data_IF_070793756679
#
_entry.id   IF_070793756679
#
_cell.length_a   1.000
_cell.length_b   1.000
_cell.length_c   1.000
_cell.angle_alpha   90.00
_cell.angle_beta   90.00
_cell.angle_gamma   90.00
#
_symmetry.space_group_name_H-M   'P 1'
#
loop_
_entity.id
_entity.type
_entity.pdbx_description
1 polymer ?
#
# COMPACT_ATOMS: atom_id res chain seq x y z
N UNK A 1 15.03 5.39 8.57
CA UNK A 1 15.62 6.28 7.28
C UNK A 1 14.71 6.57 6.38
N UNK A 2 13.88 7.77 6.08
CA UNK A 2 13.17 8.73 5.53
C UNK A 2 13.84 9.93 5.55
N UNK A 3 14.16 9.90 6.66
CA UNK A 3 15.06 11.38 6.54
C UNK A 3 15.86 11.78 5.75
N UNK A 4 16.61 11.00 4.74
CA UNK A 4 17.53 11.01 3.81
C UNK A 4 17.70 11.36 2.79
N UNK A 5 16.21 11.39 2.50
CA UNK A 5 16.04 11.84 0.87
C UNK A 5 15.57 12.88 0.55
N UNK A 6 15.89 13.31 -1.06
CA UNK A 6 15.99 15.19 -1.20
C UNK A 6 14.10 15.65 -0.97
N UNK A 7 14.04 16.68 -0.56
CA UNK A 7 12.72 17.01 -0.09
C UNK A 7 11.44 16.88 -1.09
N UNK A 8 11.46 16.63 -2.40
CA UNK A 8 10.60 16.12 -2.95
C UNK A 8 10.48 14.87 -3.26
N UNK A 9 11.29 14.32 -2.82
CA UNK A 9 11.08 12.43 -3.53
C UNK A 9 10.86 11.86 -1.62
N UNK A 10 11.34 12.79 -1.31
CA UNK A 10 10.32 12.17 0.71
C UNK A 10 8.95 12.26 0.78
N UNK A 11 8.02 13.12 0.16
CA UNK A 11 7.15 13.30 -0.24
C UNK A 11 5.97 11.99 -0.97
N UNK A 12 6.38 12.17 -1.80
CA UNK A 12 6.62 10.84 -2.65
C UNK A 12 6.24 8.77 -2.05
N UNK A 13 7.71 9.03 -1.19
CA UNK A 13 7.68 8.12 -0.40
C UNK A 13 6.92 7.61 1.23
N UNK A 14 6.96 9.28 1.73
CA UNK A 14 5.97 9.51 2.82
C UNK A 14 4.28 8.90 2.02
N UNK A 15 3.97 8.92 0.94
CA UNK A 15 2.42 9.07 0.74
C UNK A 15 2.35 7.26 0.68
N UNK A 16 3.29 6.74 -0.30
CA UNK A 16 3.75 5.35 -0.22
C UNK A 16 3.35 4.57 0.70
N UNK A 17 4.49 5.03 2.12
CA UNK A 17 4.31 4.48 3.09
C UNK A 17 2.68 4.44 3.87
N UNK A 18 2.16 5.45 3.78
CA UNK A 18 0.87 5.62 4.72
C UNK A 18 -0.21 4.58 3.50
N UNK A 19 0.24 4.47 2.16
CA UNK A 19 -1.01 3.57 1.39
C UNK A 19 -0.67 1.99 1.70
N UNK A 20 0.58 2.03 2.01
CA UNK A 20 1.10 0.39 2.39
C UNK A 20 0.67 0.19 3.25
N UNK A 21 0.83 1.09 4.49
CA UNK A 21 0.04 0.87 5.99
C UNK A 21 -0.84 1.13 6.41
N UNK A 22 -2.04 1.66 5.28
CA UNK A 22 -3.35 1.45 5.65
C UNK A 22 -3.44 -0.23 5.07
N UNK A 23 -2.89 -0.49 4.00
CA UNK A 23 -3.40 -1.76 3.53
C UNK A 23 -3.00 -2.99 4.61
N UNK A 24 -1.90 -3.08 5.40
CA UNK A 24 -1.29 -3.67 6.18
C UNK A 24 -2.03 -3.90 7.65
N UNK A 25 -2.56 -2.62 7.66
CA UNK A 25 -3.79 -2.40 8.95
C UNK A 25 -4.99 -2.82 8.55
N UNK A 26 -5.49 -3.16 7.41
CA UNK A 26 -6.80 -3.90 7.45
C UNK A 26 -6.51 -5.33 7.23
N UNK A 27 -5.54 -5.73 6.48
CA UNK A 27 -4.26 -7.25 7.06
C UNK A 27 -4.33 -7.77 8.45
N UNK A 28 -3.63 -6.96 9.05
CA UNK A 28 -3.26 -7.42 10.29
C UNK A 28 -4.46 -7.31 11.44
N UNK A 29 -5.51 -6.86 11.12
CA UNK A 29 -7.09 -6.84 11.89
C UNK A 29 -7.79 -7.78 12.04
N UNK A 30 -7.40 -8.74 12.83
CA UNK A 30 -8.49 -9.71 12.45
C UNK A 30 -10.01 -9.65 13.52
N UNK A 31 -10.36 -8.66 13.54
CA UNK A 31 -11.30 -8.10 13.60
C UNK A 31 -12.31 -8.33 12.58
N UNK A 32 -11.83 -7.78 11.54
CA UNK A 32 -12.59 -7.62 10.43
C UNK A 32 -12.62 -8.98 9.61
N UNK A 33 -13.96 -9.87 9.31
CA UNK A 33 -14.26 -10.55 8.78
C UNK A 33 -13.51 -10.96 7.17
N UNK A 34 -12.95 -12.25 6.85
CA UNK A 34 -12.39 -12.24 5.53
C UNK A 34 -12.89 -12.12 4.25
N UNK A 35 -14.70 -12.48 4.65
CA UNK A 35 -15.47 -12.09 3.45
C UNK A 35 -15.61 -9.94 3.37
N UNK A 36 -15.32 -9.45 4.22
CA UNK A 36 -14.99 -8.25 3.89
C UNK A 36 -13.96 -7.73 3.85
N UNK A 37 -12.13 -8.22 4.09
CA UNK A 37 -11.08 -8.31 4.24
C UNK A 37 -10.53 -8.35 2.60
N UNK A 38 -11.12 -9.45 2.24
CA UNK A 38 -10.57 -10.22 0.63
C UNK A 38 -11.12 -8.93 -0.24
N UNK A 39 -12.38 -8.44 -0.52
CA UNK A 39 -12.84 -7.41 -1.46
C UNK A 39 -12.04 -6.20 -0.96
N UNK A 40 -11.87 -5.81 0.13
CA UNK A 40 -11.09 -4.26 0.50
C UNK A 40 -9.87 -4.45 0.09
N UNK A 41 -8.76 -5.79 0.23
CA UNK A 41 -7.33 -5.81 -0.15
C UNK A 41 -7.46 -5.84 -1.75
N UNK A 42 -8.36 -6.80 -2.35
CA UNK A 42 -8.60 -6.85 -4.26
C UNK A 42 -8.79 -5.50 -4.45
N UNK A 43 -9.40 -4.53 -4.21
CA UNK A 43 -10.07 -3.22 -4.70
C UNK A 43 -9.38 -2.03 -4.03
N UNK A 44 -8.58 -2.38 -2.98
CA UNK A 44 -7.46 -1.45 -2.13
C UNK A 44 -6.90 -0.45 -3.22
N UNK A 45 -6.57 -0.85 -4.34
CA UNK A 45 -5.82 0.39 -5.48
C UNK A 45 -6.82 1.12 -6.33
N UNK A 46 -8.18 0.75 -6.07
CA UNK A 46 -9.10 1.50 -6.56
C UNK A 46 -9.64 2.67 -6.24
N UNK A 47 -9.56 2.96 -4.32
CA UNK A 47 -9.66 3.42 -3.56
C UNK A 47 -8.75 4.73 -3.48
N UNK A 48 -7.74 4.26 -4.08
CA UNK A 48 -6.52 5.40 -4.36
C UNK A 48 -7.21 6.32 -5.08
N UNK A 49 -7.96 6.43 -6.23
CA UNK A 49 -8.92 7.14 -6.66
C UNK A 49 -10.64 7.50 -6.37
N UNK A 50 -10.79 7.14 -5.34
CA UNK A 50 -11.72 7.68 -4.69
C UNK A 50 -11.72 8.50 -3.30
N UNK A 51 -11.70 9.81 -3.40
CA UNK A 51 -11.39 10.79 -2.41
C UNK A 51 -12.28 10.60 -1.27
N UNK A 52 -13.38 10.17 -1.55
CA UNK A 52 -14.64 10.35 -0.12
C UNK A 52 -14.09 8.50 0.61
N UNK A 53 -13.78 7.50 0.01
CA UNK A 53 -13.14 6.37 0.87
C UNK A 53 -12.41 6.42 2.16
N UNK A 54 -13.22 5.71 2.91
CA UNK A 54 -12.50 5.71 4.46
C UNK A 54 -13.32 4.39 4.85
N UNK A 55 -12.31 3.62 5.86
CA UNK A 55 -12.74 3.06 6.62
C UNK A 55 -12.96 2.78 8.32
N UNK A 56 -14.05 3.05 8.86
CA UNK A 56 -14.22 3.09 10.08
C UNK A 56 -14.52 1.64 10.90
N UNK A 57 -14.08 0.61 10.46
CA UNK A 57 -14.35 -0.64 10.69
C UNK A 57 -13.54 -1.34 11.34
N UNK A 58 -12.26 -1.00 11.78
CA UNK A 58 -11.49 -1.32 12.02
C UNK A 58 -10.71 -0.82 13.59
N UNK A 59 -10.54 -1.84 14.37
CA UNK A 59 -10.14 -1.77 15.47
C UNK A 59 -8.42 -1.92 15.97
N UNK A 60 -7.38 -1.40 14.96
CA UNK A 60 -6.22 -1.83 14.92
C UNK A 60 -5.44 -0.52 15.56
N UNK A 61 -4.34 -0.10 16.02
CA UNK A 61 -3.93 0.32 16.87
C UNK A 61 -3.49 1.49 15.65
N UNK A 62 -3.14 1.45 14.15
CA UNK A 62 -3.06 2.37 12.74
C UNK A 62 -4.27 2.84 12.63
N UNK A 63 -5.57 2.19 12.85
CA UNK A 63 -6.87 2.60 11.99
C UNK A 63 -7.33 4.17 11.97
N UNK A 64 -6.69 5.16 12.27
CA UNK A 64 -6.72 6.32 11.80
C UNK A 64 -5.99 6.93 10.33
N UNK A 65 -5.27 5.59 9.74
CA UNK A 65 -4.75 5.59 8.82
C UNK A 65 -5.61 5.59 7.58
N UNK A 66 -6.85 4.28 8.23
CA UNK A 66 -8.42 4.18 7.38
C UNK A 66 -9.43 5.25 7.77
N UNK A 67 -9.67 5.62 8.79
CA UNK A 67 -10.05 6.73 8.84
C UNK A 67 -10.22 7.73 8.15
N UNK A 68 -9.22 8.42 8.23
CA UNK A 68 -8.31 9.92 7.50
C UNK A 68 -7.69 9.11 6.13
N UNK A 69 -8.46 8.37 5.33
CA UNK A 69 -7.76 8.00 3.88
C UNK A 69 -7.74 8.69 2.85
N UNK A 70 -8.88 9.60 3.18
CA UNK A 70 -9.30 10.79 2.19
C UNK A 70 -8.03 11.73 1.99
N UNK A 71 -7.43 11.85 2.82
CA UNK A 71 -6.27 13.04 3.17
C UNK A 71 -5.07 11.89 2.44
N UNK A 72 -5.14 10.52 2.59
CA UNK A 72 -4.01 10.03 1.85
C UNK A 72 -4.10 10.17 -0.06
N UNK A 73 -5.49 9.94 -0.36
CA UNK A 73 -5.49 10.03 -1.06
C UNK A 73 -5.81 11.60 -2.11
N UNK A 74 -6.06 12.58 -1.48
CA UNK A 74 -5.81 13.78 -2.16
C UNK A 74 -4.45 13.92 -2.94
N UNK A 75 -3.39 14.05 -1.19
CA UNK A 75 -2.01 13.69 -1.86
C UNK A 75 -1.21 12.87 -2.37
N UNK A 76 -1.94 12.11 -2.46
CA UNK A 76 -1.57 10.94 -3.78
C UNK A 76 -1.61 11.57 -4.92
N UNK A 77 -3.07 12.15 -5.43
CA UNK A 77 -3.08 12.83 -6.46
C UNK A 77 -2.67 13.92 -6.96
N UNK A 78 -1.74 14.45 -6.08
CA UNK A 78 -0.77 15.98 -6.40
C UNK A 78 0.36 15.22 -7.06
N UNK A 79 0.76 13.83 -6.69
CA UNK A 79 1.98 13.48 -7.37
C UNK A 79 2.15 13.68 -9.23
N UNK A 80 3.32 13.02 -9.73
CA UNK A 80 2.95 12.83 -10.59
C UNK A 80 2.48 11.72 -11.37
N UNK A 81 1.82 11.67 -12.47
CA UNK A 81 1.14 10.49 -13.17
C UNK A 81 1.97 9.34 -12.65
N UNK A 82 3.05 9.13 -13.10
CA UNK A 82 4.43 8.28 -12.75
C UNK A 82 4.49 7.63 -12.11
N UNK A 83 3.99 8.01 -11.13
CA UNK A 83 3.88 7.77 -9.48
C UNK A 83 2.93 6.80 -9.08
N UNK A 84 1.79 7.85 -9.93
CA UNK A 84 0.30 7.15 -9.11
C UNK A 84 0.36 5.56 -9.86
N UNK A 85 0.52 5.99 -11.40
CA UNK A 85 0.08 4.52 -11.97
C UNK A 85 1.61 3.38 -11.61
N UNK A 86 2.56 3.59 -11.21
CA UNK A 86 3.39 2.61 -10.24
C UNK A 86 3.04 2.36 -8.73
N UNK A 87 2.55 3.31 -8.06
CA UNK A 87 1.61 2.79 -6.61
C UNK A 87 0.53 2.24 -7.26
N UNK A 88 -0.57 2.62 -8.11
CA UNK A 88 -1.31 1.94 -8.38
C UNK A 88 -1.62 0.41 -8.59
N UNK A 89 -0.50 0.22 -9.25
CA UNK A 89 -0.03 -1.24 -10.20
C UNK A 89 0.80 -2.09 -8.97
N UNK A 90 1.13 -1.58 -8.00
CA UNK A 90 2.22 -2.36 -6.90
C UNK A 90 0.98 -2.60 -5.95
N UNK A 91 0.18 -1.82 -5.39
CA UNK A 91 -0.73 -1.55 -4.52
C UNK A 91 -2.23 -2.93 -5.10
N UNK A 92 -2.29 -2.95 -6.53
CA UNK A 92 -2.82 -4.03 -6.89
C UNK A 92 -2.91 -5.41 -7.13
N UNK A 93 -1.15 -5.45 -7.24
CA UNK A 93 -0.66 -6.76 -6.92
C UNK A 93 0.05 -7.16 -5.66
N UNK A 94 0.21 -6.44 -4.92
CA UNK A 94 0.20 -6.65 -3.21
C UNK A 94 -1.00 -6.97 -2.47
N UNK A 95 -2.25 -6.07 -3.17
CA UNK A 95 -3.76 -6.31 -2.75
C UNK A 95 -4.59 -7.83 -3.08
N UNK A 96 -3.86 -8.39 -3.91
CA UNK A 96 -4.63 -9.35 -4.75
C UNK A 96 -3.28 -10.83 -4.28
N UNK A 97 -2.26 -9.99 -3.68
CA UNK A 97 -0.75 -11.50 -3.30
C UNK A 97 -1.82 -12.08 -1.77
N UNK A 98 -2.08 -10.59 -1.11
CA UNK A 98 -2.74 -11.44 0.27
C UNK A 98 -4.11 -11.40 0.37
N UNK A 99 -4.64 -11.27 -0.45
CA UNK A 99 -6.52 -11.59 -0.58
C UNK A 99 -5.98 -12.75 -1.04
N UNK A 100 -5.13 -13.69 -1.84
CA UNK A 100 -5.14 -14.90 -2.43
C UNK A 100 -4.86 -15.89 -1.05
N UNK A 101 -3.65 -14.98 -0.12
CA UNK A 101 -3.27 -15.84 0.88
C UNK A 101 -3.82 -15.75 1.73
N UNK A 102 -5.05 -14.96 1.92
CA UNK A 102 -5.97 -15.08 3.21
C UNK A 102 -6.86 -16.12 2.80
N UNK A 103 -7.41 -16.27 1.28
CA UNK A 103 -8.48 -17.53 0.91
C UNK A 103 -7.72 -18.55 1.17
N UNK A 104 -6.32 -18.84 0.48
CA UNK A 104 -5.86 -20.39 0.36
C UNK A 104 -4.93 -20.36 2.12
N UNK A 105 -5.46 -20.62 2.87
CA UNK A 105 -4.85 -21.09 4.29
C UNK A 105 -3.49 -21.72 4.10
N UNK A 106 -2.09 -20.96 3.79
CA UNK A 106 -1.15 -21.41 3.01
C UNK A 106 -0.04 -22.03 4.43
N UNK A 107 0.13 -23.07 4.02
CA UNK A 107 0.96 -24.07 5.25
C UNK A 107 2.18 -23.80 4.77
N UNK A 108 2.78 -22.90 3.68
CA UNK A 108 4.19 -22.98 3.29
C UNK A 108 5.26 -21.77 3.37
N UNK A 109 6.00 -21.60 3.86
CA UNK A 109 6.97 -20.17 4.34
C UNK A 109 7.43 -19.91 3.00
N UNK A 110 7.32 -20.27 2.04
CA UNK A 110 8.16 -19.91 0.21
C UNK A 110 6.83 -19.10 -0.36
N UNK A 111 5.59 -19.04 -0.08
CA UNK A 111 4.57 -17.84 -0.42
C UNK A 111 4.74 -16.97 0.77
N UNK A 112 4.92 -16.36 1.96
CA UNK A 112 5.60 -15.81 3.04
C UNK A 112 7.08 -14.74 2.40
N UNK A 113 7.84 -15.70 1.38
CA UNK A 113 8.91 -15.01 1.34
C UNK A 113 8.37 -14.36 -0.09
N UNK A 114 7.54 -14.65 -1.10
CA UNK A 114 7.41 -13.52 -2.28
C UNK A 114 6.34 -12.36 -1.77
N UNK A 115 5.84 -12.50 -1.01
CA UNK A 115 4.81 -11.21 -0.01
C UNK A 115 5.73 -10.23 1.01
N UNK A 116 6.72 -11.00 1.22
CA UNK A 116 7.64 -10.30 2.13
C UNK A 116 8.41 -9.22 1.18
N UNK A 117 8.99 -10.33 0.11
CA UNK A 117 9.95 -9.78 -0.72
C UNK A 117 9.09 -8.69 -1.58
N UNK A 118 8.17 -8.96 -1.52
CA UNK A 118 7.28 -7.86 -2.61
C UNK A 118 7.34 -6.41 -1.67
N UNK A 119 7.31 -6.66 -0.16
CA UNK A 119 7.10 -5.40 0.31
C UNK A 119 8.53 -4.78 0.90
N UNK A 120 9.31 -5.72 0.85
CA UNK A 120 11.20 -5.54 0.34
C UNK A 120 11.54 -4.76 -0.99
N UNK A 121 10.76 -5.16 -1.92
CA UNK A 121 11.15 -5.31 -3.56
C UNK A 121 10.98 -3.76 -3.84
N UNK A 122 9.48 -3.79 -3.39
CA UNK A 122 8.96 -2.21 -3.05
C UNK A 122 9.70 -0.91 -2.68
N UNK A 123 10.64 -1.35 -1.28
CA UNK A 123 11.79 -0.44 -1.21
C UNK A 123 12.63 -0.45 -1.48
N UNK A 124 13.51 -1.28 -2.79
CA UNK A 124 14.40 -1.59 -3.42
C UNK A 124 13.92 -0.95 -4.80
N UNK A 125 12.77 -0.75 -5.25
CA UNK A 125 12.13 -0.27 -6.67
C UNK A 125 12.05 1.22 -6.57
N UNK A 126 11.30 1.55 -5.01
CA UNK A 126 11.60 3.52 -4.72
C UNK A 126 13.14 4.15 -4.71
N UNK A 127 13.90 2.67 -4.24
CA UNK A 127 15.10 3.47 -4.45
C UNK A 127 16.27 3.34 -5.52
N UNK A 128 15.84 2.32 -6.92
CA UNK A 128 16.41 1.98 -8.13
C UNK A 128 15.92 3.06 -8.87
N UNK A 129 14.20 3.87 -9.00
CA UNK A 129 13.58 4.57 -9.05
C UNK A 129 14.30 5.95 -9.37
N UNK A 130 14.68 5.93 -7.99
CA UNK A 130 15.94 7.58 -7.42
C UNK A 130 17.22 7.00 -8.29
N UNK A 131 17.75 6.22 -8.92
CA UNK A 131 19.04 5.72 -9.64
C UNK A 131 18.96 6.53 -10.67
N UNK A 132 17.40 6.51 -11.43
CA UNK A 132 17.70 6.37 -13.08
C UNK A 132 16.87 7.67 -13.40
N UNK A 133 16.87 8.93 -12.65
CA UNK A 133 16.80 10.31 -12.44
C UNK A 133 17.63 10.54 -13.08
N UNK A 134 18.71 10.31 -13.98
CA UNK A 134 19.67 10.34 -14.42
C UNK A 134 19.91 10.83 -16.13
N UNK A 135 18.62 10.27 -16.62
CA UNK A 135 17.93 10.69 -17.98
C UNK A 135 16.81 11.01 -18.27
N UNK A 136 16.41 11.95 -18.33
CA UNK A 136 15.41 12.89 -19.42
C UNK A 136 14.93 14.08 -18.99
#
# INVERSE_FOLDING_TARGET
>A
MIFLLSVPTSHVVCIFYLVLRALDTVEDDMTISLETKIPILQKFHSYLYQPEWRFMGSNDKDKQVLEDFQTISLEFWKLKKVYQDVFADICSKVGFGLAEFLEKKVESVKEWDKVSVLSQQIFMVVITCQQNEGFF
#
